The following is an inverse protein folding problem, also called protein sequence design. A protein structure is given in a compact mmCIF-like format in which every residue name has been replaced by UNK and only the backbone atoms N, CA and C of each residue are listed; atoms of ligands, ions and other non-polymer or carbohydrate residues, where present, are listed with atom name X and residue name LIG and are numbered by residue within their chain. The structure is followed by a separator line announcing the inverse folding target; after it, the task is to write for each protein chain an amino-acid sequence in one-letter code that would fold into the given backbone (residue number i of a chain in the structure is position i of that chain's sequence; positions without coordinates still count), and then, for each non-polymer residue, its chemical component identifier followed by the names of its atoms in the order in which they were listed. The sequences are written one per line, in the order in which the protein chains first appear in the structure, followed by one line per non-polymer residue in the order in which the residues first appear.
data_IF_395268395939
#
_entry.id   IF_395268395939
#
_cell.length_a   1.000
_cell.length_b   1.000
_cell.length_c   1.000
_cell.angle_alpha   90.00
_cell.angle_beta   90.00
_cell.angle_gamma   90.00
#
_symmetry.space_group_name_H-M   'P 1'
#
loop_
_entity.id
_entity.type
_entity.pdbx_description
1 polymer ?
#
# COMPACT_ATOMS: atom_id res chain seq x y z
N UNK A 1 12.78 28.05 -1.47
CA UNK A 1 11.57 28.41 -0.58
C UNK A 1 11.18 27.11 0.33
N UNK A 2 10.50 27.17 1.54
CA UNK A 2 10.80 26.56 2.65
C UNK A 2 9.70 25.40 2.11
N UNK A 3 10.30 24.09 2.18
CA UNK A 3 8.97 22.72 1.99
C UNK A 3 7.89 22.68 3.04
N UNK A 4 7.09 22.70 2.39
CA UNK A 4 5.11 22.36 3.00
C UNK A 4 5.59 21.74 4.38
N UNK A 5 6.29 21.16 4.36
CA UNK A 5 6.15 20.31 5.97
C UNK A 5 7.25 20.93 6.83
N UNK A 6 8.27 21.82 6.80
CA UNK A 6 8.79 22.50 7.14
C UNK A 6 8.51 22.48 8.91
N UNK A 7 8.91 22.22 10.01
CA UNK A 7 8.80 22.61 10.99
C UNK A 7 7.95 21.51 11.91
N UNK A 8 7.44 20.64 11.04
CA UNK A 8 6.59 19.08 11.24
C UNK A 8 7.85 18.37 11.88
N UNK A 9 7.78 17.61 12.87
CA UNK A 9 8.05 16.40 13.21
C UNK A 9 7.95 15.04 13.28
N UNK A 10 8.21 14.04 12.88
CA UNK A 10 7.61 12.88 12.82
C UNK A 10 8.56 12.18 13.41
N UNK A 11 7.79 10.75 14.39
CA UNK A 11 8.65 9.86 15.34
C UNK A 11 8.08 8.52 14.30
N UNK A 12 8.67 7.69 14.22
CA UNK A 12 9.02 6.52 13.70
C UNK A 12 8.82 5.42 14.39
N UNK A 13 7.85 4.39 14.72
CA UNK A 13 8.27 3.40 15.75
C UNK A 13 7.69 2.13 14.97
N UNK A 14 8.75 1.35 14.83
CA UNK A 14 8.65 -0.36 14.49
C UNK A 14 9.22 -0.41 13.39
N UNK A 15 9.36 -1.85 12.42
CA UNK A 15 10.32 -2.10 11.07
C UNK A 15 9.77 -2.88 10.59
N UNK A 16 8.07 -2.06 10.25
CA UNK A 16 8.12 -2.45 8.73
C UNK A 16 7.65 -1.19 7.88
N UNK A 17 7.67 -1.67 6.65
CA UNK A 17 7.88 -0.96 5.24
C UNK A 17 6.57 0.05 5.35
N UNK A 18 5.52 0.02 6.26
CA UNK A 18 4.63 0.82 6.16
C UNK A 18 4.93 1.87 6.72
N UNK A 19 5.65 2.18 7.75
CA UNK A 19 6.29 3.18 8.91
C UNK A 19 7.45 3.62 8.08
N UNK A 20 8.19 3.10 7.34
CA UNK A 20 9.50 3.68 6.73
C UNK A 20 8.77 4.63 5.93
N UNK A 21 8.16 3.89 4.89
CA UNK A 21 7.44 4.59 3.72
C UNK A 21 6.39 5.44 3.76
N UNK A 22 5.77 5.69 4.82
CA UNK A 22 4.88 6.98 5.54
C UNK A 22 5.92 8.16 5.75
N UNK A 23 7.22 7.56 6.69
CA UNK A 23 7.99 8.96 7.00
C UNK A 23 8.55 9.64 5.75
N UNK A 24 9.10 8.42 5.05
CA UNK A 24 9.70 8.86 3.70
C UNK A 24 9.16 9.70 2.75
N UNK A 25 7.58 9.72 2.42
CA UNK A 25 6.66 10.28 2.24
C UNK A 25 6.61 11.81 3.09
N UNK A 26 6.60 11.82 4.56
CA UNK A 26 7.00 13.11 5.25
C UNK A 26 8.17 13.68 4.56
N UNK A 27 9.05 12.77 5.13
CA UNK A 27 10.06 13.52 4.92
C UNK A 27 10.72 14.21 3.50
N UNK A 28 10.35 13.84 2.42
CA UNK A 28 10.79 14.01 1.19
C UNK A 28 9.65 15.39 0.72
N UNK A 29 8.59 16.02 1.58
CA UNK A 29 7.95 16.77 1.88
C UNK A 29 8.63 18.27 2.98
N UNK A 30 9.79 17.36 3.43
CA UNK A 30 9.85 18.45 4.23
C UNK A 30 9.85 18.27 5.86
N UNK A 31 9.18 17.39 6.10
CA UNK A 31 8.81 16.97 7.76
C UNK A 31 10.83 16.42 8.50
N UNK A 32 10.76 16.94 9.57
CA UNK A 32 12.39 16.19 10.70
C UNK A 32 11.91 15.15 11.03
N UNK A 33 11.77 13.94 10.58
CA UNK A 33 11.98 12.12 10.61
C UNK A 33 12.54 11.77 11.43
N UNK A 34 11.82 11.43 12.49
CA UNK A 34 13.11 10.65 13.64
C UNK A 34 12.66 9.08 13.84
N UNK A 35 13.66 8.14 12.73
CA UNK A 35 13.42 6.67 13.15
C UNK A 35 13.73 6.71 14.63
N UNK A 36 12.90 5.58 15.55
CA UNK A 36 13.43 4.71 16.52
C UNK A 36 13.38 3.51 16.57
N UNK A 37 14.82 2.61 16.40
CA UNK A 37 15.36 1.59 16.16
C UNK A 37 15.54 0.85 17.46
N UNK A 38 15.46 -0.42 17.45
CA UNK A 38 15.70 -0.96 18.68
C UNK A 38 17.18 -1.29 18.45
N UNK A 39 17.40 -1.60 20.00
CA UNK A 39 18.82 -2.47 20.03
C UNK A 39 19.46 -3.06 19.08
N UNK A 40 20.31 -2.97 18.35
CA UNK A 40 21.10 -3.86 17.31
C UNK A 40 20.53 -3.13 16.06
N UNK A 41 19.43 -2.21 15.75
CA UNK A 41 19.39 -1.57 14.72
C UNK A 41 17.62 -2.28 13.71
N UNK A 42 17.52 -1.38 13.05
CA UNK A 42 16.38 -1.97 12.82
C UNK A 42 16.48 -3.33 11.40
N UNK A 43 16.21 -4.32 11.30
CA UNK A 43 16.06 -5.32 10.34
C UNK A 43 15.75 -5.20 9.17
N UNK A 44 15.24 -3.68 8.42
CA UNK A 44 15.42 -2.87 7.11
C UNK A 44 16.67 -2.87 6.52
N UNK A 45 17.70 -2.43 7.68
CA UNK A 45 18.93 -2.05 7.29
C UNK A 45 19.83 -3.41 6.43
N UNK A 46 19.02 -4.33 7.05
CA UNK A 46 19.53 -6.00 5.75
C UNK A 46 19.48 -5.71 3.76
N UNK A 47 18.38 -4.65 3.91
CA UNK A 47 17.44 -4.59 2.54
C UNK A 47 18.82 -3.86 1.42
N UNK A 48 19.98 -3.66 2.30
CA UNK A 48 20.67 -2.84 1.32
C UNK A 48 19.81 -1.26 0.22
N UNK A 49 20.31 -1.25 -0.65
CA UNK A 49 20.11 -0.02 -0.92
C UNK A 49 18.18 0.48 -1.56
N UNK A 50 17.24 -0.71 -0.94
CA UNK A 50 15.92 -0.70 -0.14
C UNK A 50 15.83 0.27 0.52
N UNK A 51 16.70 -0.17 1.82
CA UNK A 51 16.83 0.86 3.04
C UNK A 51 17.18 1.86 2.84
N UNK A 52 18.08 2.42 2.22
CA UNK A 52 19.06 3.49 1.94
C UNK A 52 17.69 4.33 1.31
N UNK A 53 16.50 4.37 0.07
CA UNK A 53 15.41 4.65 -0.35
C UNK A 53 14.48 5.03 0.75
N UNK A 54 14.42 4.02 1.61
CA UNK A 54 13.18 4.50 3.05
C UNK A 54 13.82 5.21 4.15
N UNK A 55 15.10 4.98 3.99
CA UNK A 55 15.33 6.43 5.26
C UNK A 55 16.26 7.24 5.05
N UNK A 56 16.13 7.39 3.40
CA UNK A 56 17.02 8.80 3.78
C UNK A 56 16.96 10.00 3.79
N UNK A 57 17.78 10.51 4.38
CA UNK A 57 17.79 11.90 4.87
C UNK A 57 16.85 12.09 6.70
N UNK A 58 16.29 10.60 6.85
CA UNK A 58 15.98 10.83 8.20
C UNK A 58 16.90 10.63 9.14
N UNK A 59 16.47 11.18 10.65
CA UNK A 59 17.42 10.53 11.69
C UNK A 59 17.36 9.85 12.06
N UNK A 60 17.79 8.84 13.27
CA UNK A 60 17.92 7.29 13.63
C UNK A 60 18.44 7.54 14.93
N UNK A 61 17.53 7.09 15.89
CA UNK A 61 17.97 6.75 17.25
C UNK A 61 18.00 5.73 18.02
N UNK A 62 18.64 5.25 18.75
CA UNK A 62 18.46 3.63 19.01
C UNK A 62 17.88 4.20 20.89
N UNK A 63 16.60 3.23 20.82
CA UNK A 63 15.91 3.63 21.84
C UNK A 63 15.12 2.50 22.76
N UNK A 64 15.39 1.98 23.82
CA UNK A 64 14.13 1.36 24.59
C UNK A 64 12.87 2.03 24.55
N UNK A 65 11.71 1.53 25.21
CA UNK A 65 10.09 1.34 24.71
C UNK A 65 9.89 2.99 25.56
N UNK A 66 10.50 3.00 26.73
CA UNK A 66 10.69 4.11 27.75
C UNK A 66 10.83 5.06 27.19
N UNK A 67 12.38 4.98 25.97
CA UNK A 67 13.05 5.88 25.37
C UNK A 67 12.14 6.56 24.50
N UNK A 68 11.37 5.62 23.68
CA UNK A 68 10.81 5.85 22.74
C UNK A 68 9.53 6.99 22.79
N UNK A 69 8.86 5.96 23.29
CA UNK A 69 7.94 7.20 24.52
C UNK A 69 8.23 8.48 24.49
N UNK A 70 9.65 9.03 25.35
CA UNK A 70 10.10 10.11 25.73
C UNK A 70 10.11 11.11 24.26
N UNK A 71 11.00 9.87 23.24
CA UNK A 71 11.32 10.78 21.75
C UNK A 71 9.89 11.70 21.33
N UNK A 72 8.46 10.64 21.37
CA UNK A 72 7.62 10.44 20.82
C UNK A 72 6.80 11.98 21.24
N UNK A 73 7.22 12.02 22.80
CA UNK A 73 6.40 13.07 23.09
C UNK A 73 6.88 14.96 22.36
N UNK A 74 7.64 14.64 21.90
CA UNK A 74 7.61 16.20 21.05
C UNK A 74 7.36 16.01 19.67
N UNK A 75 6.62 14.95 19.08
CA UNK A 75 5.74 14.65 17.63
C UNK A 75 5.19 15.42 17.92
N UNK A 76 4.76 15.85 16.47
CA UNK A 76 3.37 16.17 15.69
C UNK A 76 2.84 15.21 15.16
N UNK A 77 3.46 14.01 14.67
CA UNK A 77 2.99 12.78 14.57
C UNK A 77 3.65 11.76 14.73
N UNK A 78 2.75 10.83 15.14
CA UNK A 78 3.57 9.17 15.62
C UNK A 78 2.98 8.27 15.08
N UNK A 79 4.42 7.88 14.01
CA UNK A 79 4.13 6.37 13.13
C UNK A 79 4.27 5.38 13.80
N UNK A 80 2.96 4.29 14.98
CA UNK A 80 3.51 2.83 14.94
C UNK A 80 3.08 1.73 14.39
N UNK A 81 3.97 1.01 13.43
CA UNK A 81 3.96 0.00 12.97
C UNK A 81 4.45 -1.38 13.50
N UNK A 82 3.14 -1.93 14.29
CA UNK A 82 3.34 -2.98 14.49
C UNK A 82 1.46 -3.65 14.97
N UNK A 83 1.93 -5.13 15.57
CA UNK A 83 0.69 -5.77 15.95
C UNK A 83 0.56 -5.20 17.28
N UNK A 84 -0.50 -5.45 17.98
CA UNK A 84 -0.58 -5.27 19.14
C UNK A 84 -0.12 -6.39 19.82
N UNK A 85 0.25 -7.33 19.73
CA UNK A 85 0.99 -8.44 20.68
C UNK A 85 2.68 -7.96 20.18
N UNK A 86 2.91 -7.74 18.58
CA UNK A 86 4.50 -6.92 18.60
C UNK A 86 4.67 -5.51 19.94
N UNK A 87 3.62 -4.69 19.27
CA UNK A 87 3.76 -3.85 20.89
C UNK A 87 4.13 -4.22 22.12
N UNK A 88 3.40 -5.16 22.39
CA UNK A 88 3.01 -5.41 24.05
C UNK A 88 4.68 -6.24 24.23
N UNK A 89 4.81 -6.66 23.28
CA UNK A 89 6.25 -7.69 23.40
C UNK A 89 7.24 -7.19 23.57
N UNK A 90 7.51 -5.76 22.77
CA UNK A 90 7.97 -4.46 23.00
C UNK A 90 8.11 -3.40 23.97
N UNK A 91 7.30 -3.50 24.86
CA UNK A 91 6.90 -3.13 26.09
C UNK A 91 6.01 -1.75 25.54
N UNK A 92 6.19 -1.33 24.36
CA UNK A 92 5.37 -0.10 23.96
C UNK A 92 3.54 -0.42 23.67
N UNK A 93 3.30 1.10 24.99
CA UNK A 93 1.70 0.95 25.29
C UNK A 93 1.61 1.89 24.44
N UNK A 94 0.21 1.96 23.81
CA UNK A 94 -0.34 2.85 22.63
C UNK A 94 -1.00 4.02 23.27
N UNK A 95 -2.14 3.45 24.54
CA UNK A 95 -1.93 4.28 25.45
C UNK A 95 -1.33 5.61 26.21
N UNK A 96 -0.33 4.96 26.57
CA UNK A 96 0.62 5.54 27.08
C UNK A 96 0.80 6.91 26.00
N UNK A 97 1.50 6.23 24.74
CA UNK A 97 1.60 7.10 23.72
C UNK A 97 0.64 7.86 23.64
N UNK A 98 -0.26 7.94 23.80
CA UNK A 98 -1.69 8.94 23.53
C UNK A 98 -1.58 9.76 24.56
N UNK A 99 -1.44 9.33 25.82
CA UNK A 99 -1.40 9.91 26.69
C UNK A 99 -0.32 11.06 27.05
N UNK A 100 0.75 10.29 26.43
CA UNK A 100 2.19 11.50 26.77
C UNK A 100 2.29 12.67 25.27
N UNK A 101 2.01 12.26 24.42
CA UNK A 101 1.65 13.12 22.94
C UNK A 101 0.42 13.74 22.84
N UNK A 102 0.03 14.16 23.70
CA UNK A 102 -1.61 14.95 24.14
C UNK A 102 -1.77 15.56 22.76
N UNK A 103 -1.17 16.19 21.97
CA UNK A 103 -0.93 17.35 21.13
C UNK A 103 -0.72 16.60 19.44
N UNK A 104 -0.27 15.27 19.72
CA UNK A 104 0.21 15.01 18.14
C UNK A 104 -0.94 13.89 18.40
N UNK A 105 -0.91 13.48 16.36
CA UNK A 105 -1.34 13.00 15.77
C UNK A 105 -0.89 11.18 15.99
N UNK A 106 -1.31 10.15 16.68
CA UNK A 106 -0.73 8.88 16.51
C UNK A 106 -1.27 8.11 15.61
N UNK A 107 -0.77 7.53 14.60
CA UNK A 107 -1.01 6.89 13.64
C UNK A 107 -0.69 5.30 13.89
N UNK A 108 -1.42 3.93 14.06
CA UNK A 108 -1.19 3.20 14.10
C UNK A 108 -1.37 1.99 13.17
N UNK A 109 -0.58 1.25 12.61
CA UNK A 109 -0.42 0.49 11.42
C UNK A 109 -0.62 -1.05 11.38
N UNK A 110 -1.04 -1.76 11.82
CA UNK A 110 -1.44 -3.41 11.78
C UNK A 110 -1.55 -4.16 10.86
N UNK A 111 -1.72 -5.70 10.22
CA UNK A 111 -2.73 -6.19 9.47
C UNK A 111 -3.75 -5.64 9.44
N UNK A 112 -4.70 -5.64 10.53
CA UNK A 112 -6.43 -5.79 10.89
C UNK A 112 -6.60 -5.31 11.68
N UNK A 113 -6.02 -3.58 11.94
CA UNK A 113 -6.24 -2.88 13.05
C UNK A 113 -5.85 -3.43 14.69
N UNK A 114 -5.95 -2.63 14.93
CA UNK A 114 -5.79 -2.84 17.22
C UNK A 114 -6.90 -3.23 17.92
N UNK A 115 -8.13 -3.48 17.11
CA UNK A 115 -9.26 -3.59 17.32
C UNK A 115 -10.17 -4.89 16.94
N UNK A 116 -11.19 -5.29 17.15
CA UNK A 116 -11.88 -6.17 16.81
C UNK A 116 -10.96 -7.83 16.71
N UNK A 117 -11.78 -8.66 16.38
CA UNK A 117 -11.87 -10.20 16.40
C UNK A 117 -10.08 -10.56 15.56
N UNK A 118 -10.22 -9.89 14.86
CA UNK A 118 -8.87 -10.09 14.03
C UNK A 118 -7.26 -9.49 13.93
N UNK A 119 -7.41 -8.39 15.28
CA UNK A 119 -6.48 -7.74 15.35
C UNK A 119 -4.89 -8.52 15.69
N UNK A 120 -5.25 -9.73 16.44
CA UNK A 120 -4.06 -10.71 16.45
C UNK A 120 -3.59 -11.89 15.81
N UNK A 121 -4.80 -11.55 14.74
CA UNK A 121 -4.30 -12.75 13.55
C UNK A 121 -3.12 -12.61 12.59
N UNK A 122 -2.00 -13.57 12.34
CA UNK A 122 -1.07 -13.20 11.71
C UNK A 122 -1.51 -13.32 10.13
N UNK A 123 -0.83 -12.39 9.64
CA UNK A 123 -0.86 -12.23 7.94
C UNK A 123 0.56 -12.09 7.74
N UNK A 124 0.43 -12.58 6.27
CA UNK A 124 1.68 -12.25 5.31
C UNK A 124 0.64 -11.71 4.49
N UNK A 125 1.78 -10.86 3.38
CA UNK A 125 1.70 -10.14 2.16
C UNK A 125 0.73 -10.89 1.08
N UNK A 126 0.87 -12.12 1.17
CA UNK A 126 0.11 -12.60 0.15
C UNK A 126 -1.22 -13.34 0.77
N UNK A 127 -1.36 -13.60 2.20
CA UNK A 127 -2.83 -14.13 2.76
C UNK A 127 -3.79 -12.48 2.62
N UNK A 128 -2.85 -10.94 3.20
CA UNK A 128 -3.46 -10.13 2.31
C UNK A 128 -4.13 -9.67 1.06
N UNK A 129 -3.01 -10.28 0.45
CA UNK A 129 -4.06 -9.95 -1.48
C UNK A 129 -4.96 -10.91 -1.59
N UNK A 130 -4.66 -12.06 -0.90
CA UNK A 130 -6.47 -13.07 -1.14
C UNK A 130 -7.27 -12.49 -0.71
N UNK A 131 -7.35 -12.20 1.11
CA UNK A 131 -8.13 -11.08 1.77
C UNK A 131 -8.82 -10.25 1.43
N UNK A 132 -8.39 -9.49 0.76
CA UNK A 132 -8.68 -8.17 0.17
C UNK A 132 -9.01 -8.70 -1.47
N UNK A 133 -8.90 -9.52 -1.80
CA UNK A 133 -9.81 -10.45 -3.08
C UNK A 133 -8.50 -10.11 -4.30
N UNK A 134 -7.42 -9.19 -4.50
CA UNK A 134 -6.57 -9.71 -4.79
C UNK A 134 -5.97 -10.50 -5.84
N UNK A 135 -5.59 -11.71 -5.45
CA UNK A 135 -5.40 -12.39 -5.85
C UNK A 135 -6.22 -13.35 -6.49
N UNK A 136 -7.41 -12.87 -6.66
CA UNK A 136 -8.63 -13.72 -6.80
C UNK A 136 -9.13 -13.10 -8.51
N UNK A 137 -8.43 -11.52 -8.86
CA UNK A 137 -8.50 -11.16 -10.08
C UNK A 137 -6.86 -11.50 -10.90
N UNK A 138 -5.96 -12.63 -10.41
CA UNK A 138 -5.07 -11.98 -11.02
C UNK A 138 -4.85 -13.68 -11.47
N UNK A 139 -4.27 -14.13 -12.99
CA UNK A 139 -3.57 -14.61 -13.48
C UNK A 139 -4.50 -15.60 -14.21
N UNK A 140 -3.97 -16.42 -15.00
CA UNK A 140 -4.73 -17.73 -16.13
C UNK A 140 -5.37 -18.25 -15.28
N UNK A 141 -7.02 -18.30 -15.86
CA UNK A 141 -8.40 -19.00 -15.28
C UNK A 141 -8.39 -20.54 -14.99
N UNK A 142 -7.29 -21.00 -16.16
CA UNK A 142 -7.33 -22.26 -15.02
C UNK A 142 -5.78 -22.54 -14.40
N UNK A 143 -5.18 -21.73 -14.01
CA UNK A 143 -3.78 -21.55 -13.16
C UNK A 143 -4.20 -21.17 -11.78
N UNK A 144 -3.23 -21.42 -10.71
CA UNK A 144 -3.83 -20.74 -9.37
C UNK A 144 -3.48 -19.29 -9.45
N UNK A 145 -4.55 -18.76 -8.39
CA UNK A 145 -4.12 -17.16 -8.07
C UNK A 145 -2.70 -17.00 -8.40
N UNK A 146 -2.32 -15.47 -8.47
CA UNK A 146 -0.85 -14.95 -8.45
C UNK A 146 -1.40 -13.92 -7.79
N UNK A 147 -0.32 -13.77 -6.51
CA UNK A 147 0.21 -12.45 -5.99
C UNK A 147 0.88 -11.35 -6.95
N UNK A 148 0.39 -10.14 -6.48
CA UNK A 148 1.26 -9.00 -7.17
C UNK A 148 2.43 -9.20 -6.39
N UNK A 149 4.05 -8.47 -7.00
CA UNK A 149 5.34 -8.82 -6.01
C UNK A 149 5.23 -7.41 -5.52
N UNK A 150 6.24 -8.00 -4.43
CA UNK A 150 6.69 -6.90 -4.09
C UNK A 150 5.93 -7.08 -2.54
N UNK A 151 5.49 -5.68 -1.77
CA UNK A 151 5.46 -5.35 -0.23
C UNK A 151 3.91 -4.50 -0.44
N UNK A 152 3.23 -4.57 -1.39
CA UNK A 152 1.97 -3.53 -1.91
C UNK A 152 1.12 -3.10 -0.86
N UNK A 153 1.11 -3.89 0.32
CA UNK A 153 -0.10 -3.42 1.22
C UNK A 153 0.78 -2.78 2.20
N UNK A 154 2.39 -3.00 2.63
CA UNK A 154 2.75 -2.21 2.98
C UNK A 154 2.99 -0.76 2.27
N UNK A 155 3.26 -0.34 1.40
CA UNK A 155 3.05 0.40 0.15
C UNK A 155 1.74 1.58 0.84
N UNK A 156 0.98 0.73 0.15
CA UNK A 156 -0.61 1.38 0.62
C UNK A 156 -0.66 1.91 1.25
N UNK A 157 -0.45 1.07 2.86
CA UNK A 157 -0.70 1.18 4.30
C UNK A 157 0.15 2.68 4.11
N UNK A 158 1.50 2.33 3.94
CA UNK A 158 2.28 3.85 4.49
C UNK A 158 1.63 5.20 3.96
N UNK A 159 1.45 4.68 2.62
CA UNK A 159 0.90 6.19 1.66
C UNK A 159 -0.38 6.32 2.51
N UNK A 160 -1.72 5.74 2.80
CA UNK A 160 -2.71 5.91 3.99
C UNK A 160 -2.21 6.85 5.16
N UNK A 161 -1.00 5.75 5.75
CA UNK A 161 -0.78 6.21 7.38
C UNK A 161 0.47 7.99 7.12
N UNK A 162 0.25 8.49 5.77
CA UNK A 162 0.95 9.88 5.55
C UNK A 162 -0.17 11.18 5.10
N UNK A 163 -1.10 10.22 4.48
CA UNK A 163 -2.60 10.96 4.41
C UNK A 163 -3.08 10.93 5.40
N UNK A 164 -3.35 10.35 6.52
CA UNK A 164 -4.43 10.00 7.95
C UNK A 164 -3.32 11.03 8.87
N UNK A 165 -2.10 10.81 8.86
CA UNK A 165 -1.02 11.55 9.72
C UNK A 165 -1.35 13.25 9.13
N UNK A 166 -1.69 13.54 8.11
CA UNK A 166 -1.44 15.34 7.46
C UNK A 166 -2.73 15.74 7.83
N UNK A 167 -3.81 14.91 7.81
CA UNK A 167 -5.15 14.74 7.66
C UNK A 167 -5.43 15.21 9.37
N UNK A 168 -4.49 15.04 10.28
CA UNK A 168 -5.58 15.02 11.65
C UNK A 168 -4.51 15.88 12.48
N UNK A 169 -3.49 16.85 11.60
CA UNK A 169 -3.09 17.98 11.83
C UNK A 169 -4.25 18.91 12.00
N UNK A 170 -4.90 19.04 11.05
CA UNK A 170 -6.11 20.02 10.43
C UNK A 170 -7.16 19.77 11.51
N UNK A 171 -7.11 18.39 12.51
CA UNK A 171 -8.56 18.48 13.14
C UNK A 171 -8.04 18.90 14.93
N UNK A 172 -9.16 17.83 15.44
CA UNK A 172 -8.88 18.63 17.15
C UNK A 172 -7.17 17.70 17.29
N UNK A 173 -6.49 18.57 18.29
CA UNK A 173 -5.26 17.77 18.60
C UNK A 173 -5.33 16.64 19.23
N UNK A 174 -4.54 15.98 19.00
CA UNK A 174 -4.34 14.33 19.83
C UNK A 174 -4.91 13.64 18.67
N UNK A 175 -5.55 13.57 17.82
CA UNK A 175 -6.01 12.42 16.98
C UNK A 175 -5.46 11.03 16.67
N UNK A 176 -6.43 10.39 16.94
CA UNK A 176 -5.60 8.92 16.76
C UNK A 176 -5.94 8.49 15.26
N UNK A 177 -5.19 7.84 14.83
CA UNK A 177 -5.62 6.96 13.69
C UNK A 177 -5.34 5.34 13.95
N UNK A 178 -6.20 4.29 13.47
CA UNK A 178 -5.84 2.69 13.81
C UNK A 178 -6.63 2.32 11.96
N UNK A 179 -5.43 2.15 11.29
CA UNK A 179 -4.76 2.08 10.41
C UNK A 179 -4.60 0.34 9.45
N UNK A 180 -6.01 -0.05 9.39
CA UNK A 180 -5.89 -1.49 8.78
C UNK A 180 -4.79 -1.79 7.48
N UNK A 181 -3.79 -2.80 7.46
CA UNK A 181 -3.49 -2.52 6.08
C UNK A 181 -4.50 -3.19 4.70
N UNK A 182 -5.22 -4.45 5.57
CA UNK A 182 -6.24 -5.13 4.74
C UNK A 182 -7.16 -4.34 3.86
N UNK A 183 -7.44 -3.11 5.15
CA UNK A 183 -8.57 -2.12 4.87
C UNK A 183 -8.18 -1.01 3.97
N UNK A 184 -6.49 -0.65 3.85
CA UNK A 184 -6.24 0.30 2.82
C UNK A 184 -5.73 -1.03 1.83
N UNK A 185 -5.89 -1.82 1.67
CA UNK A 185 -5.47 -3.23 0.33
C UNK A 185 -7.00 -3.02 -0.07
N UNK A 186 -7.72 -3.29 0.76
CA UNK A 186 -9.65 -3.43 -0.06
C UNK A 186 -9.83 -2.25 -1.02
N UNK A 187 -9.39 -0.80 -0.34
CA UNK A 187 -9.97 0.53 -0.79
C UNK A 187 -9.12 0.58 -2.06
N UNK A 188 -7.82 0.19 -2.11
CA UNK A 188 -7.04 0.57 -2.84
C UNK A 188 -7.03 -0.56 -3.79
N UNK A 189 -7.19 -1.73 -4.02
CA UNK A 189 -6.80 -2.85 -4.80
C UNK A 189 -7.88 -3.60 -5.52
N UNK A 190 -9.42 -3.30 -4.76
CA UNK A 190 -10.55 -3.96 -4.98
C UNK A 190 -11.37 -2.87 -5.24
N UNK A 191 -11.37 -1.46 -5.65
CA UNK A 191 -12.20 -0.95 -5.91
C UNK A 191 -13.00 -1.31 -7.25
N UNK A 192 -12.44 -2.00 -8.07
CA UNK A 192 -13.12 -2.40 -9.53
C UNK A 192 -13.94 -3.32 -9.36
N UNK A 193 -13.64 -4.21 -8.44
CA UNK A 193 -14.33 -5.56 -7.92
C UNK A 193 -15.34 -5.16 -7.73
N UNK A 194 -15.20 -4.38 -6.39
CA UNK A 194 -16.99 -3.59 -5.78
C UNK A 194 -17.29 -3.16 -6.99
N UNK A 195 -16.96 -2.16 -7.82
CA UNK A 195 -17.77 -1.69 -8.96
C UNK A 195 -18.76 -2.40 -9.76
N UNK A 196 -17.71 -3.82 -10.18
CA UNK A 196 -18.43 -4.85 -10.44
C UNK A 196 -19.21 -5.74 -10.38
N UNK A 197 -19.37 -6.08 -8.95
CA UNK A 197 -20.33 -6.81 -8.53
C UNK A 197 -21.48 -6.18 -7.88
N UNK A 198 -21.20 -5.08 -7.08
CA UNK A 198 -22.35 -4.12 -6.52
C UNK A 198 -23.31 -2.84 -7.68
N UNK A 199 -22.28 -2.65 -8.20
CA UNK A 199 -22.82 -1.61 -9.59
C UNK A 199 -23.46 -2.59 -10.58
N UNK A 200 -22.54 -3.86 -11.02
CA UNK A 200 -22.96 -4.41 -12.36
C UNK A 200 -23.81 -5.56 -11.91
N UNK A 201 -23.99 -6.29 -10.84
CA UNK A 201 -24.38 -7.39 -10.35
C UNK A 201 -23.76 -8.87 -11.22
N UNK A 202 -22.59 -8.28 -11.39
CA UNK A 202 -21.77 -9.53 -11.86
C UNK A 202 -21.23 -10.54 -10.72
N UNK A 203 -21.86 -11.54 -10.73
CA UNK A 203 -21.75 -12.85 -9.40
C UNK A 203 -20.74 -13.18 -9.83
N UNK A 204 -20.24 -13.46 -11.04
CA UNK A 204 -18.71 -14.43 -11.58
C UNK A 204 -17.17 -13.35 -11.49
N UNK A 205 -15.99 -13.40 -11.08
CA UNK A 205 -15.02 -13.17 -11.16
C UNK A 205 -14.29 -14.00 -12.40
N UNK A 206 -14.39 -13.04 -13.63
CA UNK A 206 -13.21 -13.88 -14.83
C UNK A 206 -11.59 -13.20 -14.03
N UNK A 207 -10.93 -14.36 -14.13
CA UNK A 207 -9.71 -13.48 -13.88
C UNK A 207 -9.50 -13.09 -14.91
N UNK A 208 -8.10 -11.91 -15.11
CA UNK A 208 -7.99 -11.46 -17.02
C UNK A 208 -9.10 -11.10 -17.15
N UNK A 209 -9.44 -9.85 -17.71
CA UNK A 209 -10.81 -9.30 -18.57
C UNK A 209 -9.82 -8.18 -19.40
N UNK A 210 -8.59 -8.31 -19.38
CA UNK A 210 -7.87 -7.67 -19.98
C UNK A 210 -7.30 -8.50 -21.91
N UNK A 211 -8.05 -8.27 -22.47
CA UNK A 211 -6.86 -8.97 -24.07
C UNK A 211 -7.07 -7.73 -24.79
N UNK A 212 -5.51 -7.61 -25.52
CA UNK A 212 -4.41 -8.84 -24.50
C UNK A 212 -3.97 -8.28 -23.53
N UNK A 213 -3.44 -9.05 -22.73
CA UNK A 213 -2.69 -9.23 -21.53
C UNK A 213 -1.68 -9.33 -21.40
N UNK A 214 -1.01 -10.39 -21.21
CA UNK A 214 0.08 -11.52 -21.13
C UNK A 214 0.23 -12.30 -21.93
N UNK A 215 1.07 -11.92 -23.14
CA UNK A 215 0.72 -12.50 -24.05
C UNK A 215 2.08 -13.19 -25.00
N UNK A 216 2.26 -14.64 -25.47
CA UNK A 216 3.26 -15.33 -25.64
C UNK A 216 4.30 -14.38 -27.05
N UNK A 217 5.38 -14.20 -26.58
CA UNK A 217 6.33 -13.68 -27.60
C UNK A 217 7.45 -14.69 -28.62
N UNK A 218 8.15 -14.20 -28.82
CA UNK A 218 9.14 -15.39 -29.49
C UNK A 218 10.40 -15.90 -28.78
N UNK A 219 10.41 -15.71 -27.59
CA UNK A 219 11.32 -15.57 -26.85
C UNK A 219 10.87 -15.50 -24.86
N UNK A 220 10.25 -15.06 -24.97
CA UNK A 220 9.33 -15.17 -23.78
C UNK A 220 7.74 -14.79 -23.58
N UNK A 221 7.40 -13.96 -22.98
CA UNK A 221 5.76 -13.39 -22.62
C UNK A 221 5.88 -11.54 -22.73
N UNK A 222 5.12 -11.22 -22.66
CA UNK A 222 4.70 -9.61 -23.04
C UNK A 222 3.78 -9.14 -21.89
N UNK A 223 4.04 -8.11 -21.37
CA UNK A 223 3.02 -8.30 -20.59
C UNK A 223 2.24 -6.31 -20.86
N UNK A 224 0.89 -6.19 -21.17
CA UNK A 224 0.39 -5.03 -22.16
C UNK A 224 -0.95 -4.69 -21.38
N UNK A 225 -1.35 -3.58 -21.18
CA UNK A 225 -2.52 -2.99 -20.60
C UNK A 225 -2.89 -1.63 -21.74
N UNK A 226 -4.09 -1.61 -22.03
CA UNK A 226 -4.54 -0.28 -22.71
C UNK A 226 -6.20 -0.87 -22.11
N UNK A 227 -6.33 0.51 -21.62
CA UNK A 227 -7.15 0.88 -20.66
C UNK A 227 -8.38 1.83 -21.76
N UNK A 228 -7.10 2.49 -22.44
CA UNK A 228 -8.32 3.70 -23.00
C UNK A 228 -8.49 3.25 -24.56
N UNK A 229 -9.58 4.00 -25.36
CA UNK A 229 -9.54 3.47 -26.92
C UNK A 229 -8.49 4.15 -27.41
N UNK A 230 -8.08 5.04 -27.50
CA UNK A 230 -6.48 5.57 -27.62
C UNK A 230 -4.85 4.70 -27.40
N UNK A 231 -5.21 4.06 -26.47
CA UNK A 231 -4.19 3.38 -26.11
C UNK A 231 -4.27 2.15 -27.25
N UNK A 232 -5.50 1.83 -27.19
CA UNK A 232 -5.87 0.23 -28.44
C UNK A 232 -5.78 0.70 -29.55
N UNK A 233 -6.08 1.94 -30.45
CA UNK A 233 -6.00 2.53 -31.48
C UNK A 233 -3.96 2.24 -31.83
N UNK A 234 -3.93 2.60 -31.01
CA UNK A 234 -2.23 2.94 -31.00
C UNK A 234 -1.16 1.30 -30.80
N UNK A 235 -1.96 0.73 -30.11
CA UNK A 235 -1.76 -0.38 -30.01
C UNK A 235 -1.87 -1.52 -31.39
N UNK A 236 -2.88 -1.43 -32.02
CA UNK A 236 -2.93 -2.11 -33.05
C UNK A 236 -2.43 -1.34 -34.05
N UNK A 237 -2.18 -0.33 -34.20
CA UNK A 237 -0.90 0.64 -35.56
C UNK A 237 -0.01 -0.29 -35.28
N UNK A 238 0.75 -0.40 -34.10
CA UNK A 238 2.10 -0.94 -33.58
C UNK A 238 1.99 -2.19 -34.03
N UNK A 239 0.89 -3.19 -33.72
CA UNK A 239 1.29 -4.80 -34.36
C UNK A 239 0.45 -5.04 -35.75
N UNK A 240 0.15 -3.55 -36.22
CA UNK A 240 -0.34 -3.65 -37.83
C UNK A 240 -1.71 -4.34 -38.38
N UNK A 241 -1.68 -4.17 -37.01
CA UNK A 241 -3.78 -4.91 -37.22
C UNK A 241 -4.87 -3.85 -37.56
N UNK A 242 -4.95 -3.07 -38.56
CA UNK A 242 -5.81 -2.01 -38.52
C UNK A 242 -7.02 -2.42 -38.71
N UNK A 243 -7.81 -3.85 -39.17
CA UNK A 243 -9.03 -4.32 -39.33
C UNK A 243 -9.89 -4.17 -37.64
N UNK A 244 -9.05 -4.44 -36.57
CA UNK A 244 -9.21 -4.45 -34.87
C UNK A 244 -9.21 -3.11 -34.72
N UNK A 245 -8.64 -2.46 -35.34
CA UNK A 245 -8.84 -0.58 -35.29
C UNK A 245 -9.88 0.18 -35.46
N UNK A 246 -10.35 -0.68 -36.92
CA UNK A 246 -11.92 0.01 -37.37
C UNK A 246 -12.95 -0.81 -36.77
N UNK A 247 -13.01 -1.62 -35.61
CA UNK A 247 -13.96 -1.81 -35.07
C UNK A 247 -14.15 -1.10 -33.38
N UNK A 248 -15.05 -0.23 -33.86
CA UNK A 248 -14.90 1.16 -32.35
C UNK A 248 -15.62 0.24 -31.15
N UNK A 249 -16.24 -0.88 -31.22
CA UNK A 249 -16.58 -1.35 -30.57
C UNK A 249 -15.64 -2.24 -29.44
N UNK A 250 -14.52 -2.32 -29.83
CA UNK A 250 -13.47 -3.28 -29.39
C UNK A 250 -12.18 -1.96 -28.45
N UNK A 251 -12.64 -0.50 -28.65
CA UNK A 251 -12.26 0.76 -27.90
C UNK A 251 -12.39 0.26 -26.57
N UNK A 252 -13.52 -0.50 -26.18
CA UNK A 252 -13.95 -0.32 -24.63
C UNK A 252 -13.33 -2.43 -24.47
N UNK A 253 -12.69 -2.40 -23.09
CA UNK A 253 -11.78 -3.66 -22.40
C UNK A 253 -12.99 -4.84 -22.13
N UNK A 254 -14.01 -4.46 -22.35
CA UNK A 254 -14.76 -5.87 -21.83
C UNK A 254 -15.38 -6.49 -22.96
N UNK A 255 -15.63 -5.71 -24.46
CA UNK A 255 -15.49 -6.12 -25.72
C UNK A 255 -14.49 -6.90 -26.50
N UNK A 256 -13.15 -6.73 -25.70
CA UNK A 256 -12.24 -7.49 -26.04
C UNK A 256 -12.09 -8.40 -25.64
N UNK A 257 -12.62 -8.50 -24.69
CA UNK A 257 -12.63 -9.68 -23.40
C UNK A 257 -13.60 -10.43 -24.14
N UNK A 258 -14.82 -10.48 -24.48
CA UNK A 258 -15.81 -10.97 -25.16
C UNK A 258 -15.03 -11.49 -26.76
N UNK A 259 -14.39 -10.92 -27.28
CA UNK A 259 -13.88 -11.21 -28.67
C UNK A 259 -12.62 -11.65 -28.49
N UNK A 260 -11.96 -12.18 -27.38
CA UNK A 260 -10.50 -12.39 -26.87
C UNK A 260 -10.30 -13.50 -28.29
N UNK A 261 -10.89 -14.49 -28.85
CA UNK A 261 -10.47 -15.41 -30.04
C UNK A 261 -10.20 -14.46 -30.66
N UNK A 262 -10.84 -14.07 -31.36
CA UNK A 262 -10.81 -12.38 -32.21
C UNK A 262 -9.37 -11.52 -32.06
N UNK A 263 -9.59 -11.25 -31.53
CA UNK A 263 -8.23 -10.58 -30.82
C UNK A 263 -6.77 -10.70 -30.42
N UNK A 264 -6.45 -12.21 -29.98
CA UNK A 264 -5.52 -13.32 -30.44
C UNK A 264 -5.04 -13.89 -31.48
N UNK A 265 -6.03 -14.08 -32.36
CA UNK A 265 -5.73 -14.52 -33.98
C UNK A 265 -4.34 -13.57 -34.17
#
# INVERSE_FOLDING_TARGET
MPHPLSGIRVVEIGDRIAAAYCGKLLRDAGADVIVVEPEGGSPLRRSGHFFDYLAGGKRSVVATAGQAQRVAAAADIVVLAASPAEARRRGIDCRALHTTTPGAVVVTVSNFGWTGPWAEYPATEFTLQAWCGSTGSRGEPDRPPIAAGGDLGEFIAGGYAAFFGLAGLFGAAGAQVDLSVLEAMSASMQTFGWLRTDVAGLTSFSRSTEVPSIERCKDGYVGMSMATDTQWQSFCAMVGCPELAADLTLGLQLNRWRNRDRVRT
#
